data_IF_298906261576
#
_entry.id   IF_298906261576
#
_cell.length_a   1.000
_cell.length_b   1.000
_cell.length_c   1.000
_cell.angle_alpha   90.00
_cell.angle_beta   90.00
_cell.angle_gamma   90.00
#
_symmetry.space_group_name_H-M   'P 1'
#
loop_
_entity.id
_entity.type
_entity.pdbx_description
1 polymer ?
#
# COMPACT_ATOMS: atom_id res chain seq x y z
N UNK A 1 21.97 -4.40 -7.40
CA UNK A 1 22.06 -3.18 -7.55
C UNK A 1 21.04 -2.47 -7.10
N UNK A 2 21.46 -0.92 -6.82
CA UNK A 2 20.72 0.13 -5.99
C UNK A 2 19.43 0.32 -7.02
N UNK A 3 17.82 0.22 -6.48
CA UNK A 3 17.30 0.65 -7.47
C UNK A 3 16.24 1.98 -6.42
N UNK A 4 15.98 2.94 -7.61
CA UNK A 4 15.54 4.06 -7.31
C UNK A 4 14.82 4.99 -8.47
N UNK A 5 14.15 5.33 -8.06
CA UNK A 5 12.91 6.63 -8.55
C UNK A 5 14.12 8.18 -9.11
N UNK A 6 14.18 8.29 -10.20
CA UNK A 6 14.56 9.65 -10.32
C UNK A 6 13.62 10.74 -10.59
N UNK A 7 13.94 11.66 -9.09
CA UNK A 7 12.70 12.33 -8.70
C UNK A 7 13.40 13.88 -9.48
N UNK A 8 14.43 14.33 -9.51
CA UNK A 8 14.81 15.53 -10.69
C UNK A 8 16.18 15.21 -10.96
N UNK A 9 16.46 15.80 -11.95
CA UNK A 9 17.44 16.41 -12.91
C UNK A 9 18.05 17.77 -12.34
N UNK A 10 19.34 17.53 -11.89
CA UNK A 10 19.92 19.00 -10.93
C UNK A 10 20.88 19.12 -12.06
N UNK A 11 20.68 20.37 -12.98
CA UNK A 11 21.85 21.00 -13.47
C UNK A 11 23.02 21.63 -12.94
N UNK A 12 24.39 20.87 -13.12
CA UNK A 12 25.76 21.77 -12.72
C UNK A 12 25.98 22.49 -13.05
N UNK A 13 26.21 23.49 -11.94
CA UNK A 13 26.74 24.91 -12.01
C UNK A 13 27.96 24.74 -12.72
N UNK A 14 28.48 25.90 -13.48
CA UNK A 14 29.51 26.38 -14.16
C UNK A 14 31.32 26.65 -12.93
N UNK A 15 32.29 25.76 -13.30
CA UNK A 15 32.68 25.06 -14.47
C UNK A 15 32.94 23.60 -14.57
N UNK A 16 31.47 23.04 -13.96
CA UNK A 16 31.47 21.26 -13.65
C UNK A 16 30.21 21.27 -14.57
N UNK A 17 29.93 21.40 -15.45
CA UNK A 17 28.81 21.17 -16.18
C UNK A 17 28.49 19.27 -16.05
N UNK A 18 28.25 18.99 -14.53
CA UNK A 18 27.65 17.87 -14.62
C UNK A 18 26.45 17.39 -14.13
N UNK A 19 25.52 17.15 -14.67
CA UNK A 19 24.52 16.89 -14.72
C UNK A 19 23.98 15.65 -12.86
N UNK A 20 23.59 16.38 -11.92
CA UNK A 20 23.45 14.65 -11.24
C UNK A 20 22.04 15.12 -11.24
N UNK A 21 21.49 13.78 -10.22
CA UNK A 21 20.16 13.40 -10.32
C UNK A 21 19.85 12.79 -8.72
N UNK A 22 18.69 13.65 -8.53
CA UNK A 22 18.14 13.19 -7.54
C UNK A 22 17.27 11.46 -7.29
N UNK A 23 17.74 10.91 -6.80
CA UNK A 23 17.02 9.46 -6.69
C UNK A 23 16.22 9.05 -5.31
N UNK A 24 14.86 9.29 -5.56
CA UNK A 24 14.14 8.11 -4.14
C UNK A 24 14.33 6.85 -4.42
N UNK A 25 14.85 6.66 -3.05
CA UNK A 25 15.56 5.17 -3.36
C UNK A 25 14.09 4.25 -2.85
N UNK A 26 14.61 2.64 -3.22
CA UNK A 26 13.34 1.65 -3.03
C UNK A 26 14.81 0.50 -2.20
N UNK A 27 14.18 -0.48 -1.34
CA UNK A 27 14.85 -0.98 0.06
C UNK A 27 14.88 -2.81 -0.95
N UNK A 28 15.30 -3.44 -0.91
CA UNK A 28 15.07 -5.07 -0.99
C UNK A 28 14.82 -4.92 0.74
N UNK A 29 13.25 -5.95 1.11
CA UNK A 29 12.77 -6.23 2.39
C UNK A 29 13.94 -6.97 3.39
N UNK A 30 14.95 -7.31 2.68
CA UNK A 30 16.23 -8.39 3.17
C UNK A 30 17.42 -6.90 4.34
N UNK A 31 17.46 -5.94 3.49
CA UNK A 31 18.22 -5.08 3.91
C UNK A 31 18.03 -4.17 4.78
N UNK A 32 16.69 -3.98 5.11
CA UNK A 32 16.06 -3.09 5.66
C UNK A 32 14.91 -3.41 7.01
N UNK A 33 14.30 -4.74 6.67
CA UNK A 33 13.85 -5.14 7.71
C UNK A 33 14.02 -6.42 8.52
N UNK A 34 14.40 -6.69 10.03
CA UNK A 34 14.80 -7.48 10.39
C UNK A 34 14.19 -8.61 10.66
N UNK A 35 12.87 -8.80 10.32
CA UNK A 35 12.09 -10.02 10.45
C UNK A 35 12.97 -11.41 9.52
N UNK A 36 12.81 -12.61 10.15
CA UNK A 36 13.81 -13.97 9.40
C UNK A 36 12.27 -14.18 8.47
N UNK A 37 11.61 -13.50 8.33
CA UNK A 37 10.14 -13.92 7.11
C UNK A 37 10.41 -13.65 6.36
N UNK A 38 10.97 -12.05 6.36
CA UNK A 38 11.23 -11.36 5.10
C UNK A 38 13.29 -12.02 4.52
N UNK A 39 13.39 -12.31 5.28
CA UNK A 39 15.17 -13.25 4.61
C UNK A 39 14.68 -13.89 3.26
N UNK A 40 13.52 -14.50 3.03
CA UNK A 40 13.10 -15.48 1.50
C UNK A 40 12.52 -14.47 0.93
N UNK A 41 12.45 -13.09 0.94
CA UNK A 41 10.98 -11.95 0.16
C UNK A 41 11.42 -12.69 -1.04
N UNK A 42 10.54 -12.64 -1.75
CA UNK A 42 11.09 -12.65 -4.08
C UNK A 42 12.19 -11.79 -3.91
N UNK A 43 12.79 -11.93 -4.63
CA UNK A 43 13.97 -11.18 -4.94
C UNK A 43 13.07 -9.75 -5.47
N UNK A 44 12.30 -9.67 -6.73
CA UNK A 44 11.37 -8.61 -7.11
C UNK A 44 10.64 -8.06 -6.07
N UNK A 45 10.43 -8.45 -4.54
CA UNK A 45 10.05 -7.11 -4.05
C UNK A 45 10.93 -6.23 -3.71
N UNK A 46 10.14 -5.03 -3.67
CA UNK A 46 10.55 -3.94 -2.88
C UNK A 46 9.82 -3.35 -1.75
N UNK A 47 10.63 -2.62 -1.06
CA UNK A 47 10.24 -1.63 -0.07
C UNK A 47 10.55 0.23 -0.50
N UNK A 48 9.69 0.89 -0.72
CA UNK A 48 9.64 2.10 -0.64
C UNK A 48 10.19 3.19 0.61
N UNK A 49 10.65 4.34 -0.07
CA UNK A 49 11.66 4.57 1.53
C UNK A 49 11.11 5.93 0.72
N UNK A 50 10.82 7.13 1.66
CA UNK A 50 10.94 8.76 1.85
C UNK A 50 12.38 9.20 1.46
N UNK A 51 13.93 7.94 1.89
CA UNK A 51 14.97 8.73 1.78
C UNK A 51 15.42 8.93 0.67
N UNK A 52 15.73 10.16 -0.02
CA UNK A 52 16.37 10.44 -1.18
C UNK A 52 18.02 10.93 -1.11
N UNK A 53 18.61 10.81 -2.19
CA UNK A 53 20.05 11.44 -2.24
C UNK A 53 20.45 12.01 -4.17
N UNK A 54 21.54 12.91 -3.97
CA UNK A 54 21.85 12.99 -5.24
C UNK A 54 23.22 12.16 -5.76
N UNK A 55 23.01 11.58 -7.05
CA UNK A 55 23.77 11.26 -7.67
C UNK A 55 24.20 11.59 -9.09
N UNK A 56 25.66 11.41 -9.47
CA UNK A 56 26.20 11.72 -10.60
C UNK A 56 25.04 10.61 -11.56
N UNK A 57 24.68 11.10 -12.94
CA UNK A 57 23.43 10.75 -13.97
C UNK A 57 24.58 9.35 -14.50
N UNK A 58 26.15 9.39 -14.23
CA UNK A 58 26.49 8.37 -14.82
C UNK A 58 26.47 6.94 -13.95
N UNK A 59 25.60 7.17 -12.09
CA UNK A 59 25.85 6.13 -12.02
C UNK A 59 24.43 5.25 -12.38
N UNK A 60 23.49 5.76 -13.71
CA UNK A 60 22.41 4.75 -14.02
C UNK A 60 23.12 3.83 -14.88
N UNK A 61 22.49 2.57 -14.63
CA UNK A 61 23.13 1.31 -15.25
C UNK A 61 22.00 0.85 -15.86
N UNK A 62 21.01 1.15 -16.23
CA UNK A 62 19.65 0.87 -17.00
C UNK A 62 18.15 1.23 -16.49
N UNK A 63 17.18 1.15 -17.29
CA UNK A 63 15.80 1.18 -16.74
C UNK A 63 15.11 0.27 -16.21
N UNK A 64 14.27 0.18 -14.69
CA UNK A 64 13.67 -0.91 -14.60
C UNK A 64 12.04 -0.27 -14.63
N UNK A 65 11.08 -0.96 -14.47
CA UNK A 65 9.76 -1.16 -14.26
C UNK A 65 9.39 -1.16 -12.78
N UNK A 66 8.88 -0.65 -11.68
CA UNK A 66 8.38 -1.04 -10.35
C UNK A 66 6.80 -0.30 -10.18
N UNK A 67 6.23 -1.15 -10.12
CA UNK A 67 4.58 -1.03 -9.73
C UNK A 67 4.27 -1.43 -8.56
N UNK A 68 3.02 -0.48 -7.93
CA UNK A 68 2.24 -1.33 -6.94
C UNK A 68 1.92 -2.70 -6.33
N UNK A 69 1.80 -3.16 -5.88
CA UNK A 69 1.42 -4.74 -5.98
C UNK A 69 -0.20 -4.84 -5.95
N UNK A 70 -1.06 -3.93 -6.02
CA UNK A 70 -2.57 -3.86 -6.20
C UNK A 70 -2.90 -3.21 -7.66
N UNK A 71 -1.95 -2.65 -8.22
CA UNK A 71 -1.90 -2.31 -9.77
C UNK A 71 -1.76 -3.26 -10.59
N UNK A 72 -1.03 -4.52 -10.06
CA UNK A 72 -0.35 -5.45 -10.85
C UNK A 72 -1.85 -6.40 -10.83
N UNK A 73 -2.36 -6.64 -12.31
CA UNK A 73 -3.24 -7.70 -12.39
C UNK A 73 -2.89 -9.69 -11.99
N UNK A 74 -1.63 -9.15 -12.45
CA UNK A 74 -1.29 -10.91 -12.59
C UNK A 74 0.40 -10.69 -12.02
N UNK A 75 0.41 -10.74 -11.20
CA UNK A 75 1.60 -11.16 -10.00
C UNK A 75 2.35 -12.56 -10.54
N UNK A 76 1.86 -13.46 -11.26
CA UNK A 76 3.15 -14.30 -11.47
C UNK A 76 3.63 -14.03 -13.05
N UNK A 77 2.57 -13.62 -13.72
CA UNK A 77 3.24 -13.24 -14.96
C UNK A 77 3.74 -12.10 -14.92
N UNK A 78 3.63 -11.12 -14.09
CA UNK A 78 4.64 -9.98 -13.51
C UNK A 78 5.91 -10.11 -13.70
N UNK A 79 6.24 -11.27 -12.55
CA UNK A 79 7.36 -11.95 -12.23
C UNK A 79 8.00 -12.74 -13.55
N UNK A 80 7.48 -12.75 -14.65
CA UNK A 80 8.23 -13.11 -15.90
C UNK A 80 8.98 -12.22 -16.60
N UNK A 81 8.67 -10.58 -16.77
CA UNK A 81 8.82 -9.63 -17.03
C UNK A 81 10.45 -9.34 -17.19
N UNK A 82 11.24 -9.12 -17.48
CA UNK A 82 12.97 -9.15 -17.33
C UNK A 82 12.81 -7.55 -16.89
N UNK A 83 13.63 -6.80 -15.45
CA UNK A 83 13.86 -5.71 -14.72
C UNK A 83 12.35 -5.27 -14.45
N UNK A 84 11.52 -6.09 -14.15
CA UNK A 84 10.40 -5.60 -13.15
C UNK A 84 10.16 -6.21 -11.71
N UNK A 85 9.98 -5.57 -11.03
CA UNK A 85 9.79 -5.07 -10.09
C UNK A 85 8.31 -4.48 -9.06
N UNK A 86 8.22 -4.24 -8.05
CA UNK A 86 6.97 -4.18 -7.52
C UNK A 86 7.63 -3.90 -5.50
N UNK A 87 6.39 -3.11 -5.30
CA UNK A 87 6.24 -3.25 -4.05
C UNK A 87 4.59 -3.10 -2.86
N UNK A 88 4.82 -2.50 -2.02
CA UNK A 88 3.14 -2.83 -1.25
C UNK A 88 3.44 -2.14 0.30
N UNK A 89 4.95 -1.72 0.30
CA UNK A 89 5.07 -1.27 1.37
C UNK A 89 6.01 0.46 1.99
N UNK A 90 6.19 1.22 2.46
CA UNK A 90 7.01 2.20 2.63
C UNK A 90 7.92 1.93 3.67
N UNK A 91 8.78 2.20 4.16
CA UNK A 91 9.96 1.88 5.04
C UNK A 91 10.36 3.40 5.22
N UNK A 92 10.17 3.71 6.73
CA UNK A 92 10.53 4.92 7.28
C UNK A 92 12.17 4.69 7.95
N UNK A 93 12.76 4.82 7.41
CA UNK A 93 14.46 5.32 8.16
C UNK A 93 14.45 5.68 9.26
N UNK A 94 13.69 6.99 9.35
CA UNK A 94 14.06 7.81 11.16
C UNK A 94 13.33 7.44 11.55
N UNK A 95 12.22 6.62 11.60
CA UNK A 95 11.09 6.00 12.57
C UNK A 95 11.63 5.01 12.66
N UNK A 96 12.01 3.96 11.55
CA UNK A 96 12.01 2.96 11.64
C UNK A 96 11.10 2.20 11.27
N UNK A 97 9.90 2.41 10.93
CA UNK A 97 8.18 2.03 10.98
C UNK A 97 8.41 1.79 9.59
N UNK A 98 7.23 0.96 9.45
CA UNK A 98 6.73 0.33 7.73
C UNK A 98 5.24 0.84 8.02
N UNK A 99 5.20 1.03 6.66
CA UNK A 99 3.31 1.44 6.07
C UNK A 99 2.86 0.70 5.16
N UNK A 100 1.92 0.28 5.10
CA UNK A 100 0.89 -0.29 4.19
C UNK A 100 1.01 0.75 2.89
N UNK A 101 1.24 0.84 1.99
CA UNK A 101 0.89 1.46 0.67
C UNK A 101 -0.13 1.12 0.23
N UNK A 102 -1.20 2.19 0.35
CA UNK A 102 -3.10 1.98 -0.09
C UNK A 102 -3.04 2.97 -1.60
N UNK A 103 -3.50 2.26 -3.01
CA UNK A 103 -3.67 3.22 -3.83
C UNK A 103 -5.01 3.71 -3.56
N UNK A 104 -4.67 5.47 -3.90
CA UNK A 104 -6.17 6.15 -3.55
C UNK A 104 -7.63 5.87 -4.25
N UNK A 105 -7.71 5.06 -5.51
CA UNK A 105 -8.74 4.95 -6.29
C UNK A 105 -9.06 3.32 -5.02
N UNK A 106 -8.24 2.43 -4.20
CA UNK A 106 -8.93 1.13 -3.30
C UNK A 106 -9.38 1.99 -2.37
N UNK A 107 -9.50 3.56 -1.79
CA UNK A 107 -9.23 3.73 -0.50
C UNK A 107 -11.01 4.06 -0.74
N UNK A 108 -11.98 3.65 0.49
CA UNK A 108 -13.48 3.54 0.17
C UNK A 108 -13.76 4.08 1.66
N UNK A 109 -12.87 4.71 2.70
CA UNK A 109 -13.23 4.55 4.12
C UNK A 109 -11.86 5.69 4.35
N UNK A 110 -12.15 7.08 4.26
CA UNK A 110 -12.12 8.02 4.46
C UNK A 110 -12.80 9.48 5.43
N UNK A 111 -11.95 9.58 6.05
CA UNK A 111 -12.58 11.39 6.85
C UNK A 111 -12.64 12.14 5.73
N UNK A 112 -14.13 12.43 5.52
CA UNK A 112 -15.01 13.56 4.87
C UNK A 112 -13.87 14.81 4.93
N UNK A 113 -13.07 15.22 6.20
CA UNK A 113 -12.37 16.07 6.51
C UNK A 113 -10.89 16.01 5.58
N UNK A 114 -10.81 15.32 5.04
CA UNK A 114 -9.26 15.25 4.60
C UNK A 114 -9.51 14.91 3.27
N UNK A 115 -10.62 14.34 2.82
CA UNK A 115 -10.72 13.75 0.99
C UNK A 115 -10.77 14.56 0.29
N UNK A 116 -11.24 16.59 0.71
CA UNK A 116 -11.02 17.80 -0.49
C UNK A 116 -9.39 17.93 0.04
N UNK A 117 -8.21 17.57 0.76
CA UNK A 117 -7.45 18.08 0.78
C UNK A 117 -6.07 17.25 0.44
N UNK A 118 -6.57 15.50 0.34
CA UNK A 118 -5.86 15.07 -1.10
C UNK A 118 -6.00 15.97 -2.14
N UNK A 119 -5.01 16.28 -2.70
CA UNK A 119 -3.90 17.31 -3.70
C UNK A 119 -4.28 16.55 -4.85
N UNK A 120 -5.16 16.45 -6.17
CA UNK A 120 -4.74 15.63 -7.62
C UNK A 120 -3.40 15.03 -7.78
N UNK A 121 -2.37 15.21 -6.92
CA UNK A 121 -0.99 14.89 -7.34
C UNK A 121 -0.89 13.51 -6.44
N UNK A 122 -2.17 13.07 -5.13
CA UNK A 122 -1.84 11.96 -4.50
C UNK A 122 -2.40 10.40 -4.81
N UNK A 123 -1.16 9.89 -5.34
CA UNK A 123 -1.59 8.39 -6.03
C UNK A 123 -1.91 7.50 -4.76
N UNK A 124 -1.71 7.38 -3.76
CA UNK A 124 -0.96 6.69 -2.43
C UNK A 124 -1.70 7.32 -1.13
N UNK A 125 -1.97 6.71 -0.47
CA UNK A 125 -1.88 7.02 1.57
C UNK A 125 -1.17 5.77 1.64
N UNK A 126 -0.32 6.40 3.01
CA UNK A 126 0.23 5.83 3.93
C UNK A 126 -0.77 4.99 5.38
N UNK A 127 -0.53 4.08 5.72
CA UNK A 127 -1.24 3.61 6.55
C UNK A 127 -0.21 2.34 7.62
N UNK A 128 -0.56 2.56 8.74
CA UNK A 128 0.00 1.67 9.71
C UNK A 128 0.00 0.32 9.34
N UNK A 129 1.51 -0.44 9.56
CA UNK A 129 1.53 -2.08 9.05
C UNK A 129 0.62 -2.89 9.40
N UNK A 130 -0.58 -3.77 8.02
CA UNK A 130 -1.83 -4.53 8.56
C UNK A 130 -2.98 -3.41 9.01
N UNK A 131 -2.96 -2.72 9.06
CA UNK A 131 -4.26 -1.73 8.80
C UNK A 131 -5.01 -1.01 7.24
N UNK A 132 -4.33 -1.67 6.24
CA UNK A 132 -4.91 -1.35 5.15
C UNK A 132 -6.27 -2.11 4.67
N UNK A 133 -7.14 -2.89 4.99
CA UNK A 133 -7.65 -3.75 5.40
C UNK A 133 -8.95 -2.45 5.86
N UNK A 134 -8.54 -1.73 6.61
CA UNK A 134 -9.39 -0.82 7.70
C UNK A 134 -10.03 0.53 6.75
N UNK A 135 -9.31 0.44 5.64
CA UNK A 135 -9.37 1.79 4.38
C UNK A 135 -9.70 1.63 3.26
N UNK A 136 -9.61 -0.09 3.04
CA UNK A 136 -10.28 -0.37 1.38
C UNK A 136 -11.48 -0.69 1.85
N UNK A 137 -12.20 -1.81 3.06
CA UNK A 137 -13.36 -2.87 3.06
C UNK A 137 -14.35 -1.70 3.27
N UNK A 138 -15.07 -1.82 2.47
CA UNK A 138 -16.21 -0.97 2.40
C UNK A 138 -17.43 -1.62 3.66
N UNK A 139 -17.36 -0.48 5.20
CA UNK A 139 -18.14 -1.13 5.84
C UNK A 139 -19.47 -0.28 6.25
N UNK A 140 -20.11 -0.40 4.99
CA UNK A 140 -21.57 0.37 5.35
C UNK A 140 -22.39 -1.04 5.71
N UNK A 141 -23.51 -0.84 6.59
CA UNK A 141 -24.34 -1.75 7.09
C UNK A 141 -25.46 -1.76 6.04
N UNK A 142 -25.71 -3.04 5.70
CA UNK A 142 -26.84 -2.99 4.49
C UNK A 142 -28.45 -2.98 4.98
N UNK A 143 -28.58 -2.81 6.27
CA UNK A 143 -30.19 -2.46 6.65
C UNK A 143 -30.12 -0.94 7.22
N UNK A 144 -29.15 -0.41 7.56
CA UNK A 144 -29.18 1.02 8.06
C UNK A 144 -28.39 2.24 7.38
N UNK A 145 -27.69 1.50 6.40
CA UNK A 145 -26.87 2.50 5.66
C UNK A 145 -25.76 3.40 6.33
N UNK A 146 -25.48 3.23 7.50
CA UNK A 146 -24.78 3.89 8.86
C UNK A 146 -23.37 2.96 8.55
N UNK A 147 -22.58 4.27 8.72
CA UNK A 147 -21.09 3.22 8.54
C UNK A 147 -20.67 2.77 10.10
N UNK A 148 -20.25 1.40 9.81
CA UNK A 148 -19.46 0.56 10.91
C UNK A 148 -18.11 1.13 11.39
N UNK A 149 -17.81 1.50 12.01
CA UNK A 149 -16.01 1.59 12.66
C UNK A 149 -15.69 0.82 12.79
N UNK A 150 -14.49 0.95 12.51
CA UNK A 150 -13.37 -0.35 12.14
C UNK A 150 -13.32 -0.69 13.70
N UNK A 151 -13.43 -0.47 15.03
CA UNK A 151 -13.41 -0.93 16.21
C UNK A 151 -14.68 -1.75 16.39
N UNK A 152 -16.25 -1.29 15.83
CA UNK A 152 -17.23 -1.92 16.06
C UNK A 152 -17.05 -3.50 15.73
N UNK A 153 -17.86 -4.02 16.69
CA UNK A 153 -18.45 -5.52 16.12
C UNK A 153 -19.29 -6.10 15.23
N UNK A 154 -19.36 -6.05 13.90
CA UNK A 154 -19.89 -6.89 12.59
C UNK A 154 -20.57 -7.80 12.46
N UNK A 155 -20.67 -8.11 11.78
CA UNK A 155 -21.33 -9.47 10.87
C UNK A 155 -20.76 -9.68 9.42
N UNK A 156 -20.19 -10.64 8.44
CA UNK A 156 -20.20 -10.35 6.84
C UNK A 156 -21.30 -11.57 6.58
N UNK A 157 -21.89 -11.30 5.52
CA UNK A 157 -22.33 -12.44 5.18
C UNK A 157 -21.63 -12.99 4.20
N UNK A 158 -22.03 -14.31 3.84
CA UNK A 158 -20.83 -15.45 3.61
C UNK A 158 -21.36 -15.35 1.85
N UNK A 159 -22.57 -14.95 1.64
CA UNK A 159 -22.54 -15.15 -0.17
C UNK A 159 -22.92 -13.56 -0.34
N UNK A 160 -23.09 -12.73 -0.18
CA UNK A 160 -23.02 -11.46 -0.43
C UNK A 160 -21.72 -10.46 -0.07
N UNK A 161 -20.82 -11.05 0.81
CA UNK A 161 -19.93 -10.21 1.71
C UNK A 161 -20.47 -8.91 2.14
N UNK A 162 -21.87 -9.03 2.55
CA UNK A 162 -22.03 -7.27 2.70
C UNK A 162 -21.66 -7.44 4.48
N UNK A 163 -21.57 -5.79 4.87
CA UNK A 163 -21.53 -5.80 6.27
C UNK A 163 -22.80 -5.46 6.93
N UNK A 164 -23.33 -6.16 8.27
CA UNK A 164 -23.87 -5.45 8.96
C UNK A 164 -24.28 -5.34 10.23
N UNK A 165 -24.11 -4.29 11.13
CA UNK A 165 -24.14 -3.86 12.68
C UNK A 165 -25.13 -5.50 13.17
N UNK A 166 -24.45 -6.04 14.34
CA UNK A 166 -24.76 -7.36 14.85
C UNK A 166 -26.31 -6.72 15.50
N UNK A 167 -26.55 -5.44 16.11
CA UNK A 167 -27.70 -5.00 16.68
C UNK A 167 -28.79 -4.67 14.98
N UNK A 168 -28.71 -4.39 13.61
CA UNK A 168 -29.33 -4.40 12.84
C UNK A 168 -30.13 -5.55 12.37
N UNK A 169 -28.96 -6.93 12.89
CA UNK A 169 -29.23 -8.29 12.59
C UNK A 169 -29.83 -9.21 13.74
N UNK A 170 -29.94 -8.15 14.83
CA UNK A 170 -30.76 -8.72 16.30
C UNK A 170 -29.71 -9.86 16.62
N UNK A 171 -27.79 -9.72 16.32
CA UNK A 171 -26.99 -10.68 17.21
C UNK A 171 -26.55 -9.50 18.30
N UNK A 172 -26.16 -10.58 19.13
CA UNK A 172 -25.70 -10.21 20.15
C UNK A 172 -23.89 -10.10 20.35
N UNK A 173 -23.86 -11.29 19.81
CA UNK A 173 -22.15 -11.80 19.45
C UNK A 173 -22.19 -12.24 17.80
N UNK A 174 -20.97 -12.34 17.67
CA UNK A 174 -20.62 -13.03 16.28
C UNK A 174 -20.53 -14.53 16.36
N UNK A 175 -21.36 -14.93 15.23
CA UNK A 175 -21.36 -16.64 15.57
C UNK A 175 -19.65 -17.30 15.62
N UNK A 176 -19.85 -18.29 16.77
CA UNK A 176 -18.32 -19.00 17.09
C UNK A 176 -17.81 -19.36 16.10
N UNK A 177 -16.60 -19.69 16.12
CA UNK A 177 -15.53 -20.26 14.92
C UNK A 177 -16.25 -21.69 14.74
N UNK A 178 -16.03 -21.20 13.41
CA UNK A 178 -16.73 -22.71 12.66
C UNK A 178 -18.24 -22.18 11.88
N UNK A 179 -19.02 -21.40 12.46
CA UNK A 179 -20.27 -21.12 11.90
C UNK A 179 -19.74 -19.98 10.97
N UNK A 180 -20.92 -20.07 10.07
CA UNK A 180 -21.35 -19.02 8.93
C UNK A 180 -22.42 -18.21 9.31
N UNK A 181 -22.30 -16.90 8.46
CA UNK A 181 -23.55 -16.54 8.75
C UNK A 181 -24.25 -15.88 7.46
N UNK A 182 -25.40 -15.85 7.03
CA UNK A 182 -25.98 -15.44 5.60
C UNK A 182 -27.13 -14.48 6.22
N UNK A 183 -27.55 -13.27 5.59
CA UNK A 183 -27.92 -12.28 5.53
C UNK A 183 -29.38 -12.88 4.76
N UNK A 184 -30.94 -11.97 5.90
CA UNK A 184 -32.05 -12.59 5.08
C UNK A 184 -32.32 -12.67 3.57
N UNK A 185 -31.62 -11.63 2.57
CA UNK A 185 -31.77 -11.37 1.22
C UNK A 185 -30.74 -12.35 0.32
N UNK A 186 -30.01 -13.29 1.22
CA UNK A 186 -28.94 -13.97 0.26
C UNK A 186 -29.79 -15.64 0.46
#
# INVERSE_FOLDING_TARGET
HYIGRIMEFLAGKPPANRTEIRIGWFYRPKDVLHSAKKKHADPRLLVASMNSDVNPITSIRGKCHIEHMDEIQNIAHYRTIEDSFYYKQLYDRYTHRVYDVVPLDMVKNLPLSISPSLTPSCRYILVEDGRASDFTDMRICRICDRWCTPDQRVVRCVACEGAYHLTCVGLVKKPSKGYAWQCHTC
#
